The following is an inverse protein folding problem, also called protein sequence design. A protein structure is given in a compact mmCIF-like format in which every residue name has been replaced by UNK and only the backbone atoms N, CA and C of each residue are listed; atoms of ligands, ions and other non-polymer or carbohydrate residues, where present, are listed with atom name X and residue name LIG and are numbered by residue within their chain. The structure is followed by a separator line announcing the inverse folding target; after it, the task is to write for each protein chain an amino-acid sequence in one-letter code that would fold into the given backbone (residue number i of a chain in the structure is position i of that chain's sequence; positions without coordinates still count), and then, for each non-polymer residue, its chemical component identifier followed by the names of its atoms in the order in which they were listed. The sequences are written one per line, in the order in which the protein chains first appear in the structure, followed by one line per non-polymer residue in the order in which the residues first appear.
data_IF_021443838880
#
_entry.id   IF_021443838880
#
_cell.length_a   1.000
_cell.length_b   1.000
_cell.length_c   1.000
_cell.angle_alpha   90.00
_cell.angle_beta   90.00
_cell.angle_gamma   90.00
#
_symmetry.space_group_name_H-M   'P 1'
#
loop_
_entity.id
_entity.type
_entity.pdbx_description
1 polymer ?
#
# COMPACT_ATOMS: atom_id res chain seq x y z
N UNK A 1 54.11 -22.06 -9.34
CA UNK A 1 53.02 -22.34 -10.28
C UNK A 1 51.54 -22.38 -9.53
N UNK A 2 50.77 -21.59 -8.93
CA UNK A 2 50.01 -21.56 -8.41
C UNK A 2 48.67 -20.11 -8.13
N UNK A 3 48.46 -19.97 -8.80
CA UNK A 3 47.38 -18.50 -9.31
C UNK A 3 46.51 -18.46 -10.39
N UNK A 4 45.84 -19.33 -10.33
CA UNK A 4 44.23 -19.31 -11.38
C UNK A 4 43.11 -20.15 -10.48
N UNK A 5 42.41 -20.04 -9.59
CA UNK A 5 41.43 -20.56 -8.76
C UNK A 5 41.05 -19.62 -8.18
N UNK A 6 40.58 -18.00 -8.30
CA UNK A 6 39.87 -17.54 -7.26
C UNK A 6 38.86 -16.64 -8.47
N UNK A 7 38.75 -16.69 -9.58
CA UNK A 7 37.92 -15.97 -10.17
C UNK A 7 36.37 -16.67 -10.50
N UNK A 8 36.84 -17.78 -10.43
CA UNK A 8 35.59 -18.54 -10.75
C UNK A 8 34.69 -18.62 -9.73
N UNK A 9 35.34 -18.15 -8.18
CA UNK A 9 34.87 -18.57 -7.23
C UNK A 9 33.81 -17.31 -6.59
N UNK A 10 34.56 -16.35 -6.89
CA UNK A 10 33.42 -14.71 -7.25
C UNK A 10 33.15 -14.60 -7.90
N UNK A 11 32.71 -14.18 -8.99
CA UNK A 11 31.16 -14.94 -9.77
C UNK A 11 30.33 -15.49 -9.35
N UNK A 12 30.76 -16.46 -8.62
CA UNK A 12 29.74 -17.34 -8.38
C UNK A 12 28.80 -16.70 -6.92
N UNK A 13 29.88 -15.93 -6.18
CA UNK A 13 29.17 -15.60 -5.08
C UNK A 13 28.27 -14.21 -5.50
N UNK A 14 28.92 -13.54 -6.60
CA UNK A 14 28.21 -12.53 -6.87
C UNK A 14 26.72 -12.26 -7.42
N UNK A 15 26.52 -13.67 -8.17
CA UNK A 15 25.31 -14.01 -8.90
C UNK A 15 24.30 -14.47 -7.79
N UNK A 16 24.84 -15.37 -6.83
CA UNK A 16 23.58 -15.86 -5.75
C UNK A 16 23.32 -14.31 -5.00
N UNK A 17 24.21 -13.33 -4.48
CA UNK A 17 23.46 -12.54 -3.85
C UNK A 17 22.48 -11.24 -4.39
N UNK A 18 22.89 -11.37 -5.82
CA UNK A 18 21.95 -11.01 -6.80
C UNK A 18 20.57 -11.48 -6.99
N UNK A 19 20.45 -12.74 -6.75
CA UNK A 19 18.89 -13.59 -7.07
C UNK A 19 18.31 -14.10 -6.10
N UNK A 20 18.72 -13.48 -4.45
CA UNK A 20 17.94 -13.88 -3.49
C UNK A 20 17.19 -12.53 -2.57
N UNK A 21 17.77 -11.24 -3.28
CA UNK A 21 16.40 -10.31 -2.19
C UNK A 21 15.01 -11.07 -2.61
N UNK A 22 14.02 -11.90 -2.08
CA UNK A 22 12.52 -12.15 -1.81
C UNK A 22 12.46 -10.26 -2.39
N UNK A 23 12.07 -10.32 -3.20
CA UNK A 23 11.36 -8.45 -3.50
C UNK A 23 10.28 -8.56 -2.09
N UNK A 24 10.46 -7.94 -1.38
CA UNK A 24 9.48 -8.06 0.28
C UNK A 24 8.79 -6.75 -0.72
N UNK A 25 7.70 -7.05 -1.80
CA UNK A 25 6.35 -6.66 -1.60
C UNK A 25 5.90 -7.36 -0.63
N UNK A 26 6.04 -6.48 0.29
CA UNK A 26 5.11 -6.59 1.49
C UNK A 26 3.69 -6.99 0.76
N UNK A 27 2.82 -7.39 0.53
CA UNK A 27 1.77 -7.59 -0.03
C UNK A 27 0.94 -6.72 0.99
N UNK A 28 0.73 -5.49 0.71
CA UNK A 28 0.16 -4.50 1.42
C UNK A 28 -1.09 -4.91 1.31
N UNK A 29 -1.68 -4.96 2.40
CA UNK A 29 -3.42 -5.40 2.51
C UNK A 29 -3.48 -4.12 1.71
N UNK A 30 -4.76 -3.71 0.69
CA UNK A 30 -5.08 -2.39 0.66
C UNK A 30 -5.55 -1.36 1.27
N UNK A 31 -4.54 -0.74 2.13
CA UNK A 31 -4.96 -0.31 3.51
C UNK A 31 -5.94 0.63 2.82
N UNK A 32 -6.90 0.98 3.46
CA UNK A 32 -7.88 2.15 3.61
C UNK A 32 -8.26 3.37 4.38
N UNK A 33 -8.29 4.75 4.09
CA UNK A 33 -8.34 5.22 4.95
C UNK A 33 -10.24 5.96 4.56
N UNK A 34 -11.26 6.06 5.62
CA UNK A 34 -12.34 6.30 5.55
C UNK A 34 -12.27 7.68 6.65
N UNK A 35 -12.93 9.24 5.98
CA UNK A 35 -12.48 10.01 6.47
C UNK A 35 -13.95 11.17 6.33
N UNK A 36 -14.21 11.98 7.16
CA UNK A 36 -15.26 12.59 6.96
C UNK A 36 -14.71 14.27 6.41
N UNK A 37 -15.02 15.15 5.45
CA UNK A 37 -14.87 16.62 4.74
C UNK A 37 -15.86 17.43 4.09
N UNK A 38 -15.78 18.30 4.59
CA UNK A 38 -16.61 19.32 3.83
C UNK A 38 -16.36 20.08 2.81
N UNK A 39 -15.47 19.43 1.74
CA UNK A 39 -14.87 20.12 0.85
C UNK A 39 -15.48 20.63 -0.38
N UNK A 40 -17.29 19.91 -0.81
CA UNK A 40 -18.04 20.11 -1.56
C UNK A 40 -19.13 20.74 -0.88
N UNK A 41 -19.18 21.68 0.11
CA UNK A 41 -20.38 22.61 1.01
C UNK A 41 -20.96 21.80 1.82
N UNK A 42 -20.61 20.96 2.15
CA UNK A 42 -21.68 20.25 2.99
C UNK A 42 -20.33 18.43 3.65
N UNK A 43 -21.04 17.97 4.52
CA UNK A 43 -20.24 16.89 5.20
C UNK A 43 -20.46 15.73 4.43
N UNK A 44 -19.19 14.87 4.36
CA UNK A 44 -19.49 13.71 3.41
C UNK A 44 -18.69 12.81 3.83
N UNK A 45 -18.95 11.55 3.69
CA UNK A 45 -17.62 10.12 3.71
C UNK A 45 -16.85 10.29 2.47
N UNK A 46 -15.35 10.24 2.83
CA UNK A 46 -14.54 10.01 1.70
C UNK A 46 -14.20 8.79 2.22
N UNK A 47 -13.18 7.55 0.96
CA UNK A 47 -12.37 6.58 1.16
C UNK A 47 -11.15 6.82 -0.22
N UNK A 48 -9.61 6.53 0.70
CA UNK A 48 -9.05 6.47 0.00
C UNK A 48 -7.77 5.53 -0.01
N UNK A 49 -7.12 5.44 -0.71
CA UNK A 49 -5.77 4.63 -0.40
C UNK A 49 -4.86 5.09 0.58
N UNK A 50 -3.90 4.32 1.60
CA UNK A 50 -3.16 4.57 2.76
C UNK A 50 -1.76 5.77 2.01
N UNK A 51 -1.74 5.73 0.93
CA UNK A 51 -0.75 6.55 -0.01
C UNK A 51 -1.84 7.80 -0.62
N UNK A 52 -2.67 8.12 0.27
CA UNK A 52 -4.07 9.23 -0.16
C UNK A 52 -4.24 9.08 -1.53
N UNK A 53 -4.08 8.07 -2.07
CA UNK A 53 -4.71 8.36 -3.55
C UNK A 53 -6.26 7.67 -3.62
N UNK A 54 -6.61 7.68 -4.85
CA UNK A 54 -7.88 7.21 -5.48
C UNK A 54 -8.89 7.86 -4.48
N UNK A 55 -9.30 8.88 -4.13
CA UNK A 55 -9.95 9.19 -2.92
C UNK A 55 -11.87 9.43 -3.91
N UNK A 56 -12.68 9.09 -3.05
CA UNK A 56 -13.72 8.70 -3.87
C UNK A 56 -14.60 9.28 -2.66
N UNK A 57 -16.14 10.23 -3.13
CA UNK A 57 -16.96 10.61 -1.80
C UNK A 57 -18.19 9.15 -1.75
N UNK A 58 -18.30 8.89 -1.33
CA UNK A 58 -19.70 7.75 -0.91
C UNK A 58 -21.10 7.83 -0.30
N UNK A 59 -20.91 9.07 0.43
CA UNK A 59 -22.35 9.05 0.75
C UNK A 59 -22.93 10.60 -0.23
N UNK A 60 -22.22 11.36 -0.94
CA UNK A 60 -23.00 12.60 -1.95
C UNK A 60 -24.33 12.70 -1.78
N UNK A 61 -25.03 13.29 -1.04
CA UNK A 61 -26.86 13.76 -0.11
C UNK A 61 -26.48 14.77 0.45
N UNK A 62 -27.75 15.51 0.27
CA UNK A 62 -28.14 16.76 0.81
C UNK A 62 -27.75 16.74 2.47
N UNK A 63 -28.01 15.75 3.10
CA UNK A 63 -27.27 15.82 4.62
C UNK A 63 -25.82 15.66 5.05
N UNK A 64 -25.29 15.72 6.54
CA UNK A 64 -23.98 15.85 7.05
C UNK A 64 -24.20 14.91 7.39
N UNK A 65 -23.26 13.29 6.76
CA UNK A 65 -22.50 12.49 6.55
C UNK A 65 -21.13 12.71 7.55
N UNK A 66 -21.30 12.10 8.83
CA UNK A 66 -20.10 12.38 10.04
C UNK A 66 -19.81 10.81 10.78
N UNK A 67 -18.28 11.03 11.09
CA UNK A 67 -18.16 9.60 12.16
C UNK A 67 -18.16 8.15 11.64
N UNK A 68 -17.30 8.14 10.52
CA UNK A 68 -17.40 6.98 9.63
C UNK A 68 -16.56 5.67 10.77
N UNK A 69 -17.07 4.47 10.54
CA UNK A 69 -16.57 3.76 10.65
C UNK A 69 -16.33 2.40 9.95
N UNK A 70 -15.32 1.91 9.84
CA UNK A 70 -15.03 0.21 9.08
C UNK A 70 -15.87 -0.85 9.69
N UNK A 71 -16.66 -2.07 9.32
CA UNK A 71 -17.03 -3.01 9.84
C UNK A 71 -15.86 -3.68 9.91
N UNK A 72 -15.48 -5.28 10.69
CA UNK A 72 -14.48 -5.62 11.09
C UNK A 72 -14.12 -6.55 10.00
N UNK A 73 -14.60 -6.73 9.31
CA UNK A 73 -14.14 -7.42 7.94
C UNK A 73 -13.60 -6.31 6.66
N UNK A 74 -13.85 -5.30 7.16
CA UNK A 74 -13.06 -4.10 6.13
C UNK A 74 -14.15 -4.01 4.98
N UNK A 75 -15.30 -4.37 4.45
CA UNK A 75 -16.21 -4.58 3.50
C UNK A 75 -17.16 -3.41 3.82
N UNK A 76 -17.41 -2.70 4.95
CA UNK A 76 -18.69 -1.93 4.59
C UNK A 76 -18.15 -0.92 5.71
N UNK A 77 -18.58 0.21 5.09
CA UNK A 77 -18.55 1.64 6.01
C UNK A 77 -19.99 2.04 5.90
#
# INVERSE_FOLDING_TARGET
MHRRDNLAHFILVSVVILGLTPLMVCVDAQARIAFMSDRDWNWEIYVMDNHGGNQRNLTNNPGDDKYPSWSPDGKRI
#
